data_IF_769095544643
#
_entry.id   IF_769095544643
#
_cell.length_a   1.000
_cell.length_b   1.000
_cell.length_c   1.000
_cell.angle_alpha   90.00
_cell.angle_beta   90.00
_cell.angle_gamma   90.00
#
_symmetry.space_group_name_H-M   'P 1'
#
loop_
_entity.id
_entity.type
_entity.pdbx_description
1 polymer ?
#
# COMPACT_ATOMS: atom_id res chain seq x y z
N UNK A 1 -14.76 -3.23 -5.62
CA UNK A 1 -14.18 -2.26 -4.46
C UNK A 1 -13.08 -1.87 -4.35
N UNK A 2 -12.57 -0.95 -5.15
CA UNK A 2 -11.60 -0.06 -5.36
C UNK A 2 -11.04 1.25 -4.76
N UNK A 3 -11.54 0.53 -3.29
CA UNK A 3 -11.56 2.43 -2.33
C UNK A 3 -10.39 2.89 -2.10
N UNK A 4 -8.97 2.49 -2.64
CA UNK A 4 -7.69 3.24 -2.55
C UNK A 4 -7.15 3.29 -4.14
N UNK A 5 -6.57 4.20 -4.53
CA UNK A 5 -5.84 4.63 -5.75
C UNK A 5 -4.49 3.94 -5.20
N UNK A 6 -3.50 3.26 -6.22
CA UNK A 6 -2.59 2.42 -6.52
C UNK A 6 -1.49 3.31 -5.85
N UNK A 7 -1.36 4.71 -6.18
CA UNK A 7 -0.48 6.06 -5.36
C UNK A 7 -0.70 5.90 -4.49
N UNK A 8 -1.90 5.88 -3.65
CA UNK A 8 -2.16 6.27 -1.98
C UNK A 8 -1.57 5.00 -1.90
N UNK A 9 -1.59 3.75 -1.86
CA UNK A 9 -0.81 2.41 -1.01
C UNK A 9 0.10 2.39 -1.09
N UNK A 10 1.02 3.18 -2.79
CA UNK A 10 2.36 3.25 -2.49
C UNK A 10 2.96 4.24 -1.87
N UNK A 11 2.57 5.33 -1.59
CA UNK A 11 2.71 6.53 -0.74
C UNK A 11 2.85 5.74 1.02
N UNK A 12 1.57 4.89 1.16
CA UNK A 12 1.22 5.05 3.01
C UNK A 12 2.26 3.75 2.97
N UNK A 13 2.91 2.67 1.78
CA UNK A 13 3.60 1.68 2.19
C UNK A 13 5.36 2.54 1.90
N UNK A 14 5.58 3.16 1.41
CA UNK A 14 6.53 3.90 1.26
C UNK A 14 7.03 4.66 2.79
N UNK A 15 5.69 5.41 3.23
CA UNK A 15 5.80 5.98 4.51
C UNK A 15 5.95 5.19 5.77
N UNK A 16 5.37 4.11 4.92
CA UNK A 16 5.45 2.99 6.37
C UNK A 16 6.85 2.14 6.45
N UNK A 17 7.42 2.10 5.65
CA UNK A 17 9.25 1.82 5.55
C UNK A 17 9.91 2.55 5.64
N UNK A 18 9.36 3.80 5.49
CA UNK A 18 10.92 5.20 5.83
C UNK A 18 10.66 5.88 7.33
N UNK A 19 9.39 5.25 8.18
CA UNK A 19 8.52 6.20 9.58
C UNK A 19 8.01 4.75 10.36
N UNK A 20 9.01 4.33 10.96
CA UNK A 20 8.74 3.33 12.01
C UNK A 20 6.83 3.45 12.51
N UNK A 21 6.01 2.36 11.99
CA UNK A 21 4.83 1.71 12.08
C UNK A 21 3.68 2.55 12.65
N UNK A 22 4.52 3.07 13.63
CA UNK A 22 3.42 3.31 15.01
C UNK A 22 2.36 4.79 14.78
N UNK A 23 1.60 5.01 13.90
CA UNK A 23 0.36 5.50 13.71
C UNK A 23 -0.12 6.06 12.31
N UNK A 24 0.45 5.54 11.22
CA UNK A 24 0.26 5.76 9.74
C UNK A 24 -1.31 5.35 9.42
N UNK A 25 -1.40 4.24 10.29
CA UNK A 25 -2.75 3.61 10.18
C UNK A 25 -3.94 4.69 10.35
N UNK A 26 -3.77 5.29 11.84
CA UNK A 26 -4.78 6.18 12.19
C UNK A 26 -4.43 7.55 11.35
N UNK A 27 -3.50 8.05 11.33
CA UNK A 27 -3.43 9.22 10.36
C UNK A 27 -4.14 9.21 9.16
N UNK A 28 -4.20 7.84 8.09
CA UNK A 28 -4.79 7.61 6.73
C UNK A 28 -6.71 7.35 7.05
N UNK A 29 -6.69 6.91 8.40
CA UNK A 29 -7.52 6.12 8.79
C UNK A 29 -7.82 4.74 8.15
N UNK A 30 -6.61 3.81 7.74
CA UNK A 30 -6.62 2.49 6.64
C UNK A 30 -6.22 1.78 8.04
N UNK A 31 -7.22 0.47 7.79
CA UNK A 31 -7.11 -0.71 8.79
C UNK A 31 -5.84 -1.09 8.64
N UNK A 32 -4.78 -1.43 9.86
CA UNK A 32 -3.61 -2.22 9.79
C UNK A 32 -3.63 -3.04 9.10
N UNK A 33 -4.22 -4.14 9.43
CA UNK A 33 -4.26 -5.33 8.44
C UNK A 33 -4.11 -5.23 6.80
N UNK A 34 -4.99 -4.17 6.66
CA UNK A 34 -4.57 -3.60 5.01
C UNK A 34 -3.32 -3.19 4.18
N UNK A 35 -2.48 -2.36 5.39
CA UNK A 35 -1.42 -1.71 5.55
C UNK A 35 -0.14 -2.71 5.63
N UNK A 36 -0.20 -4.34 6.41
CA UNK A 36 0.52 -5.24 6.37
C UNK A 36 0.23 -6.01 5.12
N UNK A 37 -0.26 -6.91 4.92
CA UNK A 37 -0.54 -6.88 3.71
C UNK A 37 0.22 -6.41 2.12
N UNK A 38 -0.39 -4.71 2.33
CA UNK A 38 0.47 -4.12 0.92
C UNK A 38 2.30 -4.34 1.39
N UNK A 39 2.67 -4.49 2.70
CA UNK A 39 4.24 -3.88 3.01
C UNK A 39 4.66 -5.53 2.58
N UNK A 40 4.18 -6.73 3.11
CA UNK A 40 4.10 -8.52 2.97
C UNK A 40 4.05 -8.68 1.51
N UNK A 41 3.67 -7.99 0.62
CA UNK A 41 3.30 -7.71 -1.17
C UNK A 41 4.91 -7.19 -1.38
N UNK A 42 4.74 -5.74 -1.08
CA UNK A 42 5.98 -4.88 -1.69
C UNK A 42 7.38 -5.60 -0.96
N UNK A 43 7.53 -6.33 0.04
CA UNK A 43 8.37 -7.47 0.76
C UNK A 43 9.04 -8.18 -0.37
N UNK A 44 7.78 -9.32 -0.89
CA UNK A 44 7.54 -10.40 -1.50
C UNK A 44 8.36 -9.72 -2.96
N UNK A 45 7.33 -8.92 -3.76
CA UNK A 45 7.59 -8.29 -5.54
C UNK A 45 8.17 -6.99 -5.20
N UNK A 46 8.37 -5.98 -4.41
CA UNK A 46 8.52 -5.06 -4.55
C UNK A 46 7.48 -4.17 -4.74
N UNK A 47 7.73 -2.89 -5.02
CA UNK A 47 6.26 -1.46 -5.32
C UNK A 47 5.53 -2.04 -6.63
N UNK A 48 5.94 -2.89 -7.37
CA UNK A 48 5.58 -3.26 -8.49
C UNK A 48 4.39 -4.25 -8.01
N UNK A 49 4.25 -5.28 -6.87
CA UNK A 49 3.14 -5.74 -6.53
C UNK A 49 1.66 -4.85 -5.97
N UNK A 50 2.24 -3.51 -5.59
CA UNK A 50 0.92 -2.35 -5.12
C UNK A 50 0.52 -1.87 -6.33
N UNK A 51 1.90 -2.17 -7.42
CA UNK A 51 1.31 -1.63 -8.96
C UNK A 51 0.09 -2.38 -9.35
N UNK A 52 -0.67 -2.50 -9.02
CA UNK A 52 -2.30 -3.11 -9.72
C UNK A 52 -2.11 -2.05 -11.23
N UNK A 53 -2.14 -3.82 -11.57
CA UNK A 53 -2.10 -3.59 -13.13
C UNK A 53 -2.82 -3.41 -14.11
N UNK A 54 -3.59 -1.58 -14.10
CA UNK A 54 -4.39 -1.13 -14.87
C UNK A 54 -3.71 -1.52 -16.18
N UNK A 55 -3.61 -2.86 -16.85
CA UNK A 55 -3.92 -3.65 -18.28
C UNK A 55 -4.77 -2.99 -18.57
N UNK A 56 -5.56 -2.40 -18.97
CA UNK A 56 -6.40 -1.87 -19.85
C UNK A 56 -6.34 -3.04 -20.85
N UNK A 57 -7.35 -3.63 -20.78
CA UNK A 57 -7.39 -4.49 -21.73
C UNK A 57 -7.99 -4.17 -23.35
N UNK A 58 -7.19 -4.42 -24.05
CA UNK A 58 -7.71 -3.93 -25.86
C UNK A 58 -7.29 -5.24 -26.05
#
# INVERSE_FOLDING_TARGET
MTKYSTALKIEVVSKYLARQMAGLGKEYGIDYTAIRSWVELVREHGLVALRVKHVKQK
#
